data_IF_875055163044
#
_entry.id   IF_875055163044
#
_cell.length_a   1.000
_cell.length_b   1.000
_cell.length_c   1.000
_cell.angle_alpha   90.00
_cell.angle_beta   90.00
_cell.angle_gamma   90.00
#
_symmetry.space_group_name_H-M   'P 1'
#
loop_
_entity.id
_entity.type
_entity.pdbx_description
1 polymer ?
#
# COMPACT_ATOMS: atom_id res chain seq x y z
N UNK A 1 -10.98 -8.29 5.89
CA UNK A 1 -9.81 -6.92 5.36
C UNK A 1 -9.01 -6.73 7.07
N UNK A 2 -9.62 -6.18 7.71
CA UNK A 2 -9.46 -5.61 9.32
C UNK A 2 -8.19 -6.59 10.31
N UNK A 3 -8.66 -7.50 10.08
CA UNK A 3 -7.80 -8.97 10.90
C UNK A 3 -6.70 -9.03 10.27
N UNK A 4 -6.63 -8.95 8.80
CA UNK A 4 -5.35 -9.18 7.87
C UNK A 4 -4.41 -8.32 8.55
N UNK A 5 -5.12 -6.35 8.08
CA UNK A 5 -4.55 -5.63 8.73
C UNK A 5 -3.69 -5.58 9.94
N UNK A 6 -4.73 -5.99 10.95
CA UNK A 6 -4.04 -5.97 12.07
C UNK A 6 -3.02 -7.03 12.39
N UNK A 7 -3.26 -8.22 11.65
CA UNK A 7 -1.98 -9.01 11.62
C UNK A 7 -0.79 -8.93 10.73
N UNK A 8 -0.93 -8.03 9.78
CA UNK A 8 0.33 -7.62 9.41
C UNK A 8 1.19 -6.60 9.99
N UNK A 9 0.41 -5.08 10.94
CA UNK A 9 0.80 -4.22 11.50
C UNK A 9 1.22 -4.70 13.15
N UNK A 10 0.90 -6.02 13.16
CA UNK A 10 1.73 -6.85 14.27
C UNK A 10 3.24 -6.64 14.41
N UNK A 11 3.90 -6.72 12.75
CA UNK A 11 4.79 -7.46 12.25
C UNK A 11 6.52 -6.20 13.02
N UNK A 12 5.49 -5.13 13.09
CA UNK A 12 6.47 -3.82 13.33
C UNK A 12 6.66 -3.87 14.66
N UNK A 13 6.28 -4.36 15.92
CA UNK A 13 6.37 -4.87 16.96
C UNK A 13 7.93 -5.47 17.28
N UNK A 14 8.36 -6.08 16.78
CA UNK A 14 9.76 -6.98 15.94
C UNK A 14 11.00 -6.39 15.98
N UNK A 15 10.48 -4.81 15.11
CA UNK A 15 11.02 -3.85 15.00
C UNK A 15 11.39 -2.69 15.68
N UNK A 16 10.72 -2.84 16.79
CA UNK A 16 11.13 -1.49 17.65
C UNK A 16 9.92 -0.64 17.22
N UNK A 17 8.73 0.02 16.07
CA UNK A 17 7.67 0.38 16.48
C UNK A 17 6.44 -0.01 16.26
N UNK A 18 6.15 0.00 17.96
CA UNK A 18 5.01 -0.21 18.51
C UNK A 18 4.04 0.40 18.40
N UNK A 19 4.21 1.43 18.16
CA UNK A 19 2.58 3.06 17.27
C UNK A 19 2.01 2.12 16.24
N UNK A 20 2.89 1.63 15.35
CA UNK A 20 2.34 1.16 14.20
C UNK A 20 1.68 -0.09 14.86
N UNK A 21 1.97 -1.22 15.21
CA UNK A 21 1.33 -2.23 15.48
C UNK A 21 0.02 -1.90 16.40
N UNK A 22 0.36 -1.04 17.27
CA UNK A 22 -0.98 -1.14 17.87
C UNK A 22 -1.96 0.13 17.22
N UNK A 23 -1.52 0.85 15.83
CA UNK A 23 -2.93 1.14 15.10
C UNK A 23 -3.91 0.70 15.28
N UNK A 24 -5.12 1.43 15.24
CA UNK A 24 -6.26 0.61 15.11
C UNK A 24 -6.54 0.51 13.49
N UNK A 25 -7.03 -0.68 13.08
CA UNK A 25 -7.02 -1.02 11.20
C UNK A 25 -8.36 0.18 10.75
N UNK A 26 -7.97 0.59 9.68
CA UNK A 26 -8.90 1.43 8.68
C UNK A 26 -10.45 1.04 9.15
N UNK A 27 -10.94 2.48 9.57
CA UNK A 27 -12.47 2.73 9.72
C UNK A 27 -13.72 1.84 8.66
N UNK A 28 -14.81 1.01 9.42
CA UNK A 28 -15.39 0.28 8.51
C UNK A 28 -16.29 1.18 7.60
N UNK A 29 -16.37 2.55 7.79
CA UNK A 29 -17.02 3.10 6.32
C UNK A 29 -16.13 3.32 5.69
N UNK A 30 -15.06 3.99 6.21
CA UNK A 30 -14.17 4.38 5.08
C UNK A 30 -13.68 3.50 4.43
N UNK A 31 -13.76 2.00 4.81
CA UNK A 31 -13.46 0.63 4.29
C UNK A 31 -14.43 0.44 3.20
N UNK A 32 -16.25 0.98 3.81
CA UNK A 32 -17.14 0.48 2.68
C UNK A 32 -17.04 1.24 1.14
N UNK A 33 -16.84 2.84 1.50
CA UNK A 33 -16.09 3.84 0.60
C UNK A 33 -15.67 3.18 -0.52
N UNK A 34 -14.45 2.96 -0.25
CA UNK A 34 -13.57 1.89 -0.74
C UNK A 34 -13.96 0.93 -1.63
N UNK A 35 -14.60 0.53 -1.26
CA UNK A 35 -14.96 -1.05 -2.07
C UNK A 35 -16.19 -0.58 -2.66
N UNK A 36 -17.04 0.13 -2.74
CA UNK A 36 -18.09 0.55 -3.35
C UNK A 36 -18.26 1.55 -4.29
N UNK A 37 -16.29 2.21 -4.33
CA UNK A 37 -15.64 3.09 -5.57
C UNK A 37 -15.06 1.62 -6.58
N UNK A 38 -15.20 0.64 -6.32
CA UNK A 38 -14.02 -0.29 -6.99
C UNK A 38 -12.48 -0.15 -6.50
N UNK A 39 -12.26 0.72 -5.38
CA UNK A 39 -11.04 1.06 -4.78
C UNK A 39 -10.04 -0.02 -4.06
N UNK A 40 -10.54 -1.35 -4.27
CA UNK A 40 -10.01 -2.55 -3.31
C UNK A 40 -10.13 -3.89 -4.19
N UNK A 41 -8.95 -4.30 -3.70
CA UNK A 41 -8.85 -5.47 -4.57
C UNK A 41 -8.39 -6.85 -3.08
N UNK A 42 -9.04 -7.74 -3.22
CA UNK A 42 -8.69 -9.14 -2.15
C UNK A 42 -8.30 -10.12 -3.06
N UNK A 43 -7.16 -10.63 -2.52
CA UNK A 43 -6.81 -12.43 -2.88
C UNK A 43 -7.62 -13.24 -1.53
N UNK A 44 -7.87 -14.36 -2.62
CA UNK A 44 -8.28 -15.17 -1.68
C UNK A 44 -7.66 -16.76 -1.03
N UNK A 45 -7.96 -17.60 -0.54
CA UNK A 45 -6.75 -18.85 -0.45
C UNK A 45 -7.06 -19.61 -1.53
N UNK A 46 -6.59 -20.75 -1.60
CA UNK A 46 -6.27 -22.06 -2.81
C UNK A 46 -7.78 -22.71 -2.63
N UNK A 47 -8.49 -22.42 -1.52
CA UNK A 47 -9.70 -22.75 -1.23
C UNK A 47 -11.08 -21.95 -2.21
N UNK A 48 -10.45 -21.04 -2.28
CA UNK A 48 -11.11 -19.63 -2.07
C UNK A 48 -12.34 -19.29 -1.19
N UNK A 49 -12.21 -19.70 -0.05
CA UNK A 49 -13.13 -19.32 1.21
C UNK A 49 -12.81 -18.32 2.09
N UNK A 50 -11.47 -18.10 2.05
CA UNK A 50 -10.85 -17.14 3.11
C UNK A 50 -10.21 -15.76 2.16
N UNK A 51 -10.40 -14.50 2.64
CA UNK A 51 -9.49 -13.14 2.52
C UNK A 51 -8.53 -13.95 2.93
N UNK A 52 -7.03 -13.47 2.39
CA UNK A 52 -6.30 -13.78 2.74
C UNK A 52 -4.65 -12.72 2.19
N UNK A 53 -5.24 -11.44 1.93
CA UNK A 53 -4.61 -10.42 1.31
C UNK A 53 -5.45 -9.20 0.68
N UNK A 54 -5.04 -8.19 0.59
CA UNK A 54 -5.84 -6.98 0.07
C UNK A 54 -4.92 -5.77 -0.37
N UNK A 55 -5.81 -5.60 -1.14
CA UNK A 55 -4.76 -3.83 -1.56
C UNK A 55 -5.82 -2.64 -1.88
N UNK A 56 -5.76 -1.68 -1.11
CA UNK A 56 -6.34 -0.49 -1.54
C UNK A 56 -5.70 0.70 -2.45
N UNK A 57 -6.10 1.32 -3.29
CA UNK A 57 -5.90 2.01 -4.04
C UNK A 57 -6.79 3.03 -4.90
N UNK A 58 -6.26 4.40 -5.42
CA UNK A 58 -7.30 5.15 -5.56
C UNK A 58 -6.65 6.22 -6.80
N UNK A 59 -7.41 6.45 -7.92
CA UNK A 59 -6.52 7.70 -9.06
C UNK A 59 -5.92 8.83 -8.31
N UNK A 60 -4.75 9.23 -8.68
CA UNK A 60 -3.99 10.64 -8.30
C UNK A 60 -3.84 11.65 -9.51
N UNK A 61 -5.29 12.23 -9.80
CA UNK A 61 -5.00 12.61 -11.21
C UNK A 61 -5.52 11.99 -12.10
N UNK A 62 -4.71 12.53 -13.41
CA UNK A 62 -5.20 11.58 -15.00
C UNK A 62 -4.18 10.39 -15.21
N UNK A 63 -3.32 11.15 -13.90
CA UNK A 63 -1.74 10.00 -14.88
C UNK A 63 -1.51 8.98 -14.13
N UNK A 64 -1.53 8.68 -13.03
CA UNK A 64 -0.69 7.78 -11.81
C UNK A 64 -2.49 7.28 -11.00
N UNK A 65 -2.04 6.13 -10.40
CA UNK A 65 -2.66 5.49 -9.34
C UNK A 65 -2.02 5.26 -8.10
N UNK A 66 -2.36 5.41 -7.17
CA UNK A 66 -1.63 5.79 -6.10
C UNK A 66 -2.27 4.41 -5.16
N UNK A 67 -1.41 3.80 -5.00
CA UNK A 67 -1.51 2.30 -3.95
C UNK A 67 -1.37 2.98 -2.29
N UNK A 68 -2.33 3.06 -1.76
CA UNK A 68 -2.36 3.68 0.05
C UNK A 68 -2.06 2.55 0.83
N UNK A 69 -2.91 1.08 0.31
CA UNK A 69 -2.56 -0.13 1.50
C UNK A 69 -2.29 -1.55 0.93
N UNK A 70 -1.32 -2.32 1.28
CA UNK A 70 -1.58 -3.60 0.79
C UNK A 70 -1.03 -4.43 1.70
N UNK A 71 -1.87 -5.23 2.43
CA UNK A 71 -1.44 -5.91 3.90
C UNK A 71 -1.74 -7.49 2.91
N UNK A 72 -0.76 -8.67 3.51
CA UNK A 72 -1.10 -9.98 3.56
C UNK A 72 -0.99 -10.53 4.83
N UNK A 73 -1.57 -11.85 5.26
CA UNK A 73 -1.96 -12.34 6.27
C UNK A 73 -0.29 -13.25 6.39
N UNK A 74 0.09 -12.90 7.74
CA UNK A 74 1.13 -13.41 7.70
C UNK A 74 1.58 -14.71 7.77
N UNK A 75 0.89 -15.84 8.12
CA UNK A 75 0.55 -16.79 7.46
C UNK A 75 0.05 -17.84 6.40
N UNK A 76 0.71 -16.32 5.20
CA UNK A 76 0.56 -16.46 3.74
C UNK A 76 1.95 -15.86 2.91
N UNK A 77 2.49 -15.62 4.09
CA UNK A 77 4.01 -15.12 3.73
C UNK A 77 5.02 -15.66 2.98
N UNK A 78 5.88 -15.11 1.64
CA UNK A 78 6.36 -15.98 1.15
C UNK A 78 5.58 -16.40 0.09
N UNK A 79 4.18 -16.43 -0.15
CA UNK A 79 3.55 -16.92 -1.64
C UNK A 79 3.31 -16.07 -2.68
N UNK A 80 4.37 -15.32 -2.73
CA UNK A 80 4.27 -14.00 -3.73
C UNK A 80 2.63 -13.39 -4.22
N UNK A 81 1.91 -13.56 -2.40
CA UNK A 81 0.35 -12.79 -2.67
C UNK A 81 0.48 -11.19 -2.50
N UNK A 82 1.36 -10.74 -1.86
CA UNK A 82 1.76 -9.23 -2.26
C UNK A 82 1.98 -8.56 -3.46
N UNK A 83 2.73 -9.36 -4.27
CA UNK A 83 3.29 -9.21 -5.95
C UNK A 83 2.35 -9.25 -6.67
N UNK A 84 1.55 -10.32 -6.17
CA UNK A 84 0.17 -10.42 -7.57
C UNK A 84 -0.71 -9.38 -7.23
N UNK A 85 -1.07 -8.98 -5.75
CA UNK A 85 -1.74 -8.23 -5.72
C UNK A 85 -1.24 -6.69 -6.07
N UNK A 86 -0.32 -6.38 -5.99
CA UNK A 86 0.34 -5.22 -7.04
C UNK A 86 0.69 -5.19 -8.43
N UNK A 87 0.57 -6.26 -9.17
CA UNK A 87 0.29 -6.81 -10.23
C UNK A 87 -1.14 -6.55 -10.63
N UNK A 88 -2.05 -6.81 -10.10
CA UNK A 88 -3.52 -6.50 -10.68
C UNK A 88 -3.82 -5.23 -10.25
N UNK A 89 -2.91 -4.13 -9.53
CA UNK A 89 -3.82 -2.97 -9.53
C UNK A 89 -2.62 -2.23 -10.19
N UNK A 90 -1.53 -2.65 -10.57
CA UNK A 90 -0.91 -2.16 -11.98
C UNK A 90 -1.74 -2.42 -13.48
N UNK A 91 -2.25 -3.37 -13.33
CA UNK A 91 -2.98 -3.71 -14.30
C UNK A 91 -4.25 -2.59 -14.27
N UNK A 92 -5.24 -2.53 -12.72
CA UNK A 92 -5.94 -1.60 -12.89
C UNK A 92 -6.00 0.29 -13.54
N UNK A 93 -4.32 0.26 -12.62
CA UNK A 93 -3.71 1.65 -13.60
C UNK A 93 -3.51 1.77 -14.94
N UNK A 94 -3.24 0.75 -15.63
CA UNK A 94 -3.26 0.55 -16.92
C UNK A 94 -4.80 1.01 -17.74
N UNK A 95 -5.49 0.19 -17.28
CA UNK A 95 -6.82 0.27 -17.71
C UNK A 95 -7.49 1.35 -17.46
N UNK A 96 -6.85 2.05 -16.51
CA UNK A 96 -7.40 3.77 -16.36
C UNK A 96 -6.74 5.18 -16.76
N UNK A 97 -5.88 4.58 -17.94
CA UNK A 97 -4.93 4.85 -18.48
C UNK A 97 -3.90 5.66 -17.70
N UNK A 98 -3.71 5.01 -16.43
CA UNK A 98 -2.42 5.70 -15.76
C UNK A 98 -1.58 5.39 -16.26
N UNK A 99 -0.05 6.16 -15.88
CA UNK A 99 1.25 5.89 -16.30
C UNK A 99 2.18 4.90 -15.51
N UNK A 100 1.88 5.32 -14.60
CA UNK A 100 2.04 4.73 -12.97
C UNK A 100 1.62 3.93 -11.97
N UNK A 101 2.17 3.76 -10.97
CA UNK A 101 1.72 3.42 -9.58
C UNK A 101 2.69 4.07 -8.71
N UNK A 102 2.33 5.03 -7.95
CA UNK A 102 3.02 5.68 -6.81
C UNK A 102 1.99 4.71 -5.26
N UNK A 103 3.13 4.62 -4.44
CA UNK A 103 3.23 4.77 -2.94
C UNK A 103 4.16 5.45 -2.23
N UNK A 104 3.47 5.41 -0.82
CA UNK A 104 4.63 5.49 0.29
C UNK A 104 5.23 3.96 1.60
N UNK A 105 5.65 4.19 1.96
CA UNK A 105 6.43 3.04 2.80
C UNK A 105 7.73 3.99 3.53
N UNK A 106 7.51 2.98 4.58
CA UNK A 106 9.23 2.94 5.43
C UNK A 106 10.00 2.69 4.87
N UNK A 107 11.42 3.28 4.83
CA UNK A 107 12.44 3.17 4.28
C UNK A 107 13.49 1.91 4.57
N UNK A 108 13.56 2.35 5.45
CA UNK A 108 14.53 1.03 5.93
C UNK A 108 13.94 -0.78 6.42
N UNK A 109 12.41 -0.38 6.83
CA UNK A 109 11.89 -1.85 6.51
C UNK A 109 11.77 -2.77 5.66
N UNK A 110 12.08 -4.11 6.13
CA UNK A 110 12.94 -5.01 4.75
C UNK A 110 11.72 -5.16 4.19
N UNK A 111 10.33 -5.33 4.55
CA UNK A 111 9.19 -5.82 3.48
C UNK A 111 8.68 -4.92 3.31
N UNK A 112 9.28 -3.55 3.28
CA UNK A 112 8.75 -2.08 2.57
C UNK A 112 9.58 -1.26 1.34
N UNK A 113 10.36 -0.38 1.20
CA UNK A 113 11.13 0.05 0.40
C UNK A 113 11.93 -0.71 -0.48
N UNK A 114 13.24 -1.72 0.79
CA UNK A 114 13.78 -2.52 0.04
C UNK A 114 12.60 -3.88 -1.13
N UNK A 115 11.67 -4.32 -0.30
CA UNK A 115 10.33 -5.28 -1.30
C UNK A 115 10.07 -4.22 -2.62
N UNK A 116 9.61 -3.33 -2.19
CA UNK A 116 8.87 -2.08 -3.78
C UNK A 116 10.30 -1.94 -4.73
N UNK A 117 11.69 -1.69 -4.22
CA UNK A 117 12.88 -2.05 -5.00
C UNK A 117 13.04 -2.81 -6.11
N UNK A 118 12.47 -4.34 -5.49
CA UNK A 118 12.97 -5.42 -6.04
C UNK A 118 11.50 -6.00 -7.11
N UNK A 119 10.85 -5.02 -6.84
CA UNK A 119 8.95 -4.80 -7.52
C UNK A 119 9.60 -4.25 -8.66
N UNK A 120 11.03 -3.31 -8.82
CA UNK A 120 10.34 -2.00 -9.91
C UNK A 120 10.28 -0.57 -9.53
N UNK A 121 10.11 -0.35 -8.11
CA UNK A 121 9.80 0.90 -7.83
C UNK A 121 11.01 1.61 -7.67
N UNK A 122 10.73 2.60 -8.08
CA UNK A 122 12.50 3.83 -7.70
C UNK A 122 11.90 5.35 -6.64
N UNK A 123 12.46 5.27 -5.76
CA UNK A 123 12.18 6.33 -4.88
C UNK A 123 12.52 7.68 -5.75
N UNK A 124 11.10 8.61 -5.04
CA UNK A 124 10.96 9.60 -5.64
C UNK A 124 11.69 10.76 -4.65
N UNK A 125 11.99 11.76 -5.53
CA UNK A 125 12.69 12.92 -4.72
C UNK A 125 12.24 13.64 -3.51
N UNK A 126 12.53 13.38 -2.27
CA UNK A 126 11.31 14.39 -1.84
C UNK A 126 11.19 16.07 -1.75
N UNK A 127 11.88 16.74 -2.46
CA UNK A 127 12.11 17.93 -2.92
C UNK A 127 11.24 18.01 -3.75
N UNK A 128 10.85 17.23 -4.99
CA UNK A 128 10.11 17.59 -6.10
C UNK A 128 9.11 16.97 -6.04
N UNK A 129 8.07 16.36 -5.07
CA UNK A 129 6.87 15.98 -4.59
C UNK A 129 5.95 17.05 -5.16
N UNK A 130 5.23 16.56 -5.81
CA UNK A 130 3.77 17.83 -6.33
C UNK A 130 3.37 18.03 -5.02
N UNK A 131 1.94 18.59 -5.56
CA UNK A 131 0.60 19.20 -4.02
C UNK A 131 0.00 17.67 -4.25
N UNK A 132 -0.16 16.94 -4.58
CA UNK A 132 -0.75 15.66 -4.48
C UNK A 132 -0.09 14.73 -3.36
N UNK A 133 1.08 14.48 -3.71
CA UNK A 133 1.83 13.63 -3.15
C UNK A 133 2.38 14.24 -1.47
N UNK A 134 2.35 15.79 -1.70
CA UNK A 134 2.50 16.64 -0.44
C UNK A 134 0.95 16.77 0.19
N UNK A 135 0.21 16.79 0.16
CA UNK A 135 -1.20 16.14 0.92
C UNK A 135 -1.35 15.00 1.11
N UNK A 136 -0.82 14.27 0.96
CA UNK A 136 -0.61 12.36 1.09
C UNK A 136 0.32 12.81 2.43
N UNK A 137 1.43 13.32 2.43
CA UNK A 137 2.69 13.40 3.41
C UNK A 137 1.47 14.59 4.30
N UNK A 138 1.39 15.25 4.51
CA UNK A 138 0.41 16.35 5.66
C UNK A 138 -0.21 15.44 6.23
N UNK A 139 -1.36 14.54 5.51
CA UNK A 139 -1.98 13.88 5.79
C UNK A 139 -1.23 12.45 7.21
N UNK A 140 -0.01 11.86 6.90
CA UNK A 140 0.33 10.79 7.57
C UNK A 140 1.25 11.22 8.73
N UNK A 141 1.54 13.00 8.46
CA UNK A 141 1.50 13.09 9.78
C UNK A 141 0.69 13.70 10.85
N UNK A 142 -0.66 14.51 9.93
CA UNK A 142 -1.62 14.33 11.07
C UNK A 142 -1.91 13.08 11.85
N UNK A 143 -1.93 12.16 10.92
CA UNK A 143 -2.03 10.50 11.76
C UNK A 143 -0.76 9.90 12.62
N UNK A 144 0.34 11.15 12.83
CA UNK A 144 1.24 10.77 13.83
C UNK A 144 2.44 10.01 13.26
N UNK A 145 2.65 10.08 11.74
CA UNK A 145 3.89 8.94 10.90
C UNK A 145 4.77 9.83 11.20
N UNK A 146 5.95 9.35 11.52
CA UNK A 146 7.03 10.06 11.34
C UNK A 146 7.48 10.31 9.80
N UNK A 147 7.49 10.88 8.70
CA UNK A 147 7.76 11.42 7.68
C UNK A 147 9.64 10.95 7.38
N UNK A 148 10.62 11.57 8.27
CA UNK A 148 11.57 11.33 8.02
C UNK A 148 11.76 9.66 7.82
N UNK A 149 11.55 8.30 8.33
CA UNK A 149 11.64 7.68 8.10
C UNK A 149 10.57 6.76 6.69
N UNK A 150 9.90 7.76 5.94
CA UNK A 150 9.06 7.36 4.73
C UNK A 150 9.67 7.86 3.55
N UNK A 151 9.29 7.29 2.39
CA UNK A 151 9.64 7.24 1.15
C UNK A 151 8.79 7.06 0.39
N UNK A 152 8.13 7.94 -0.92
CA UNK A 152 7.51 7.87 -2.05
C UNK A 152 8.64 7.15 -2.81
N UNK A 153 7.35 6.03 -3.35
CA UNK A 153 7.89 5.44 -4.57
C UNK A 153 6.97 5.20 -5.82
N UNK A 154 7.84 5.02 -6.99
CA UNK A 154 6.94 5.20 -8.27
C UNK A 154 7.47 4.12 -8.64
N UNK A 155 6.61 3.33 -9.81
CA UNK A 155 6.69 2.12 -11.04
C UNK A 155 6.09 2.74 -12.29
N UNK A 156 6.77 2.80 -13.21
CA UNK A 156 5.93 2.46 -14.61
C UNK A 156 5.12 1.63 -14.60
N UNK A 157 3.97 2.27 -15.57
CA UNK A 157 3.10 0.76 -15.97
C UNK A 157 2.96 0.88 -17.32
N UNK A 158 3.78 0.59 -18.26
CA UNK A 158 4.42 0.67 -19.60
C UNK A 158 3.36 -0.73 -19.99
N UNK A 159 2.39 -0.07 -21.05
CA UNK A 159 1.22 -0.85 -21.92
C UNK A 159 2.02 -2.45 -22.48
#
# INVERSE_FOLDING_TARGET
MAAIEAAAARRFDDIGMPHIASSPPTDLADLRERIDDDRALVAFDAEGLRIVGFAIYRMLGASRLYLEEVDVAPEQAGRRIGSALIEAVAARARAAGARQVVLSTFRHVPWNAPYYRRLGFVELDGNTLDAALTAIRATHVAHGLDESQRVFMARMVHE
#
